data_IF_034943205221
#
_entry.id   IF_034943205221
#
_cell.length_a   1.000
_cell.length_b   1.000
_cell.length_c   1.000
_cell.angle_alpha   90.00
_cell.angle_beta   90.00
_cell.angle_gamma   90.00
#
_symmetry.space_group_name_H-M   'P 1'
#
loop_
_entity.id
_entity.type
_entity.pdbx_description
1 polymer ?
#
# COMPACT_ATOMS: atom_id res chain seq x y z
N UNK A 1 5.87 -20.58 -5.10
CA UNK A 1 7.36 -21.22 -6.11
C UNK A 1 8.27 -20.87 -4.38
N UNK A 2 9.33 -21.75 -3.98
CA UNK A 2 9.91 -21.08 -3.49
C UNK A 2 11.53 -20.36 -4.04
N UNK A 3 11.75 -19.21 -3.81
CA UNK A 3 12.57 -18.81 -3.59
C UNK A 3 13.69 -18.52 -2.94
N UNK A 4 15.02 -18.79 -2.56
CA UNK A 4 15.70 -18.79 -1.61
C UNK A 4 16.46 -17.38 -1.25
N UNK A 5 16.08 -16.10 -0.89
CA UNK A 5 16.56 -15.30 -0.26
C UNK A 5 16.93 -14.65 0.95
N UNK A 6 18.25 -14.26 0.93
CA UNK A 6 19.23 -14.08 2.10
C UNK A 6 18.67 -12.77 2.22
N UNK A 7 17.71 -12.93 3.90
CA UNK A 7 17.41 -11.86 4.53
C UNK A 7 18.27 -11.91 5.80
N UNK A 8 18.09 -10.61 6.49
CA UNK A 8 18.76 -10.56 7.67
C UNK A 8 17.62 -10.96 8.89
N UNK A 9 18.64 -11.89 9.51
CA UNK A 9 17.20 -12.77 10.01
C UNK A 9 16.86 -12.05 11.79
N UNK A 10 17.86 -10.60 11.93
CA UNK A 10 17.14 -10.01 13.28
C UNK A 10 15.89 -9.35 12.78
N UNK A 11 16.16 -8.61 11.31
CA UNK A 11 15.24 -8.19 10.61
C UNK A 11 13.43 -8.99 9.90
N UNK A 12 13.97 -10.17 10.17
CA UNK A 12 12.74 -11.48 10.26
C UNK A 12 11.86 -11.50 11.37
N UNK A 13 12.88 -11.72 12.32
CA UNK A 13 12.64 -11.85 13.91
C UNK A 13 11.58 -10.31 14.41
N UNK A 14 12.31 -9.19 14.41
CA UNK A 14 11.73 -8.32 14.11
C UNK A 14 10.43 -8.10 13.79
N UNK A 15 10.14 -8.73 12.73
CA UNK A 15 9.13 -8.47 11.65
C UNK A 15 8.07 -9.66 12.04
N UNK A 16 8.59 -10.94 11.94
CA UNK A 16 7.53 -11.55 13.06
C UNK A 16 7.10 -11.39 14.17
N UNK A 17 8.25 -10.78 15.19
CA UNK A 17 7.19 -10.06 16.39
C UNK A 17 6.50 -9.47 15.94
N UNK A 18 6.01 -8.09 15.38
CA UNK A 18 5.03 -7.20 15.34
C UNK A 18 4.15 -7.73 14.55
N UNK A 19 4.38 -8.74 13.22
CA UNK A 19 3.22 -9.48 13.13
C UNK A 19 2.43 -10.39 13.58
N UNK A 20 1.33 -11.04 12.81
CA UNK A 20 0.18 -11.81 12.86
C UNK A 20 0.63 -12.85 12.11
N UNK A 21 1.49 -13.21 10.92
CA UNK A 21 1.95 -14.12 9.95
C UNK A 21 2.41 -15.12 10.80
N UNK A 22 1.74 -16.78 10.77
CA UNK A 22 2.17 -18.10 11.11
C UNK A 22 3.64 -18.26 10.44
N UNK A 23 3.60 -17.57 8.99
CA UNK A 23 4.93 -18.53 8.24
C UNK A 23 5.64 -16.88 8.40
N UNK A 24 6.80 -17.23 8.01
CA UNK A 24 8.33 -16.45 7.06
C UNK A 24 7.69 -15.92 5.77
N UNK A 25 6.94 -17.08 4.94
CA UNK A 25 6.84 -16.78 3.26
C UNK A 25 5.41 -15.83 3.65
N UNK A 26 4.32 -16.16 4.13
CA UNK A 26 3.12 -15.42 4.05
C UNK A 26 3.60 -13.94 4.67
N UNK A 27 4.18 -13.32 5.70
CA UNK A 27 4.86 -12.01 6.05
C UNK A 27 5.80 -11.82 4.99
N UNK A 28 6.63 -12.51 4.16
CA UNK A 28 7.39 -11.74 3.22
C UNK A 28 6.29 -11.09 2.20
N UNK A 29 5.17 -12.54 1.77
CA UNK A 29 4.71 -11.93 0.74
C UNK A 29 3.57 -11.06 0.96
N UNK A 30 3.14 -10.55 2.42
CA UNK A 30 2.05 -9.43 2.78
C UNK A 30 2.86 -8.41 2.72
N UNK A 31 4.43 -8.32 3.05
CA UNK A 31 4.97 -7.30 3.33
C UNK A 31 5.72 -6.22 1.98
N UNK A 32 5.56 -7.50 1.04
CA UNK A 32 6.11 -7.27 -0.06
C UNK A 32 5.13 -6.82 -1.02
N UNK A 33 3.88 -6.69 -0.88
CA UNK A 33 2.46 -6.46 -1.31
C UNK A 33 2.35 -5.09 -0.68
N UNK A 34 2.33 -4.83 0.76
CA UNK A 34 2.30 -3.59 1.25
C UNK A 34 3.29 -2.53 0.37
N UNK A 35 4.27 -2.87 0.04
CA UNK A 35 5.46 -2.14 -0.06
C UNK A 35 4.95 -1.51 -1.35
N UNK A 36 5.09 -2.59 -2.19
CA UNK A 36 4.20 -2.19 -3.45
C UNK A 36 3.09 -1.31 -3.82
N UNK A 37 2.17 -1.42 -2.33
CA UNK A 37 1.26 -0.63 -2.50
C UNK A 37 1.28 0.74 -1.63
N UNK A 38 2.32 0.89 -0.91
CA UNK A 38 3.03 2.33 -1.22
C UNK A 38 3.12 2.69 -1.52
N UNK A 39 4.30 2.65 -2.69
CA UNK A 39 4.67 2.64 -3.62
C UNK A 39 4.14 3.04 -4.84
N UNK A 40 3.01 2.38 -5.09
CA UNK A 40 1.88 3.30 -5.73
C UNK A 40 1.25 4.14 -5.31
N UNK A 41 0.43 4.59 -3.91
CA UNK A 41 -0.07 5.46 -3.53
C UNK A 41 0.67 6.72 -3.61
N UNK A 42 1.95 6.24 -3.77
CA UNK A 42 2.88 7.90 -3.59
C UNK A 42 2.85 8.41 -5.38
N UNK A 43 1.98 7.74 -6.24
CA UNK A 43 1.76 8.31 -7.70
C UNK A 43 1.06 9.10 -7.72
N UNK A 44 0.22 9.04 -6.29
CA UNK A 44 -0.74 9.93 -6.55
C UNK A 44 -0.55 11.35 -6.69
N UNK A 45 0.86 11.49 -6.08
CA UNK A 45 0.75 12.93 -5.87
C UNK A 45 1.36 13.27 -7.61
N UNK A 46 1.94 12.41 -8.36
CA UNK A 46 1.91 12.79 -9.93
C UNK A 46 0.41 13.25 -10.32
N UNK A 47 -0.41 13.10 -9.86
CA UNK A 47 -1.54 13.48 -10.62
C UNK A 47 -2.10 15.28 -10.06
N UNK A 48 -1.23 15.56 -9.08
CA UNK A 48 -1.64 16.60 -8.67
C UNK A 48 -1.18 17.67 -10.10
N UNK A 49 -2.15 18.74 -10.21
CA UNK A 49 -2.27 20.05 -11.35
C UNK A 49 -2.49 19.05 -12.82
N UNK A 50 -2.41 17.81 -12.66
CA UNK A 50 -2.65 17.21 -14.16
C UNK A 50 -4.38 17.00 -14.45
N UNK A 51 -4.90 17.10 -13.41
CA UNK A 51 -6.47 16.57 -13.47
C UNK A 51 -6.98 18.09 -13.52
N UNK A 52 -7.71 17.98 -15.13
CA UNK A 52 -8.79 18.99 -15.23
C UNK A 52 -10.06 18.94 -14.33
N UNK A 53 -10.58 19.94 -13.66
CA UNK A 53 -11.66 19.94 -13.21
C UNK A 53 -13.20 20.94 -13.53
N UNK A 54 -13.77 20.76 -13.65
CA UNK A 54 -14.74 21.48 -14.61
C UNK A 54 -15.33 22.36 -13.72
N UNK A 55 -15.10 23.84 -13.73
CA UNK A 55 -15.60 25.00 -12.97
C UNK A 55 -16.86 25.13 -12.11
N UNK A 56 -17.90 24.43 -13.01
CA UNK A 56 -19.45 24.50 -12.00
C UNK A 56 -19.84 22.75 -11.58
N UNK A 57 -18.74 22.07 -11.48
CA UNK A 57 -18.98 20.75 -10.93
C UNK A 57 -18.93 20.59 -9.14
N UNK A 58 -20.17 20.59 -8.55
CA UNK A 58 -20.47 21.00 -7.31
C UNK A 58 -20.45 19.64 -6.96
N UNK A 59 -19.62 18.89 -5.90
CA UNK A 59 -19.21 17.71 -5.36
C UNK A 59 -20.57 17.78 -4.35
N UNK A 60 -20.81 18.19 -3.73
CA UNK A 60 -21.39 19.00 -2.71
C UNK A 60 -22.55 18.03 -2.69
N UNK A 61 -23.96 18.37 -3.92
CA UNK A 61 -24.58 18.03 -4.22
C UNK A 61 -24.64 16.67 -3.41
N UNK A 62 -24.05 15.40 -3.97
CA UNK A 62 -24.15 14.25 -3.40
C UNK A 62 -24.22 14.00 -2.16
N UNK A 63 -24.23 15.27 -1.05
CA UNK A 63 -24.49 15.18 0.09
C UNK A 63 -25.69 15.25 0.44
N UNK A 64 -26.33 15.59 -0.20
CA UNK A 64 -28.33 15.93 -0.03
C UNK A 64 -28.99 14.99 -0.28
N UNK A 65 -28.61 13.85 -1.48
CA UNK A 65 -29.50 12.75 -1.74
C UNK A 65 -29.16 12.14 -0.62
N UNK A 66 -30.57 12.23 0.21
CA UNK A 66 -30.77 11.38 1.12
C UNK A 66 -32.52 10.92 1.30
#
# INVERSE_FOLDING_TARGET
>A
MVTTLQIDDNLLQEALAVSDYPTTTALVEAALREYIQRHKQLKVLELFGTIDYEEDYNYKQQRQIR
#
